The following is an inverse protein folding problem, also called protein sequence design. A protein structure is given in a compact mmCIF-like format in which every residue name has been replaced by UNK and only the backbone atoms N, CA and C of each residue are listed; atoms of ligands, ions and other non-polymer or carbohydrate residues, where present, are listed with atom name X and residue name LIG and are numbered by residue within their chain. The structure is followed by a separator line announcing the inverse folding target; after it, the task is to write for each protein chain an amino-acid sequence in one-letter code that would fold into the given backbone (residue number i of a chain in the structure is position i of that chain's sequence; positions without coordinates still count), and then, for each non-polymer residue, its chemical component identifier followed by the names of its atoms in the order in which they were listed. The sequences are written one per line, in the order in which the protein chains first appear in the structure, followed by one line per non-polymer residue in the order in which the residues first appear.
data_IF_603054714053
#
_entry.id   IF_603054714053
#
_cell.length_a   1.000
_cell.length_b   1.000
_cell.length_c   1.000
_cell.angle_alpha   90.00
_cell.angle_beta   90.00
_cell.angle_gamma   90.00
#
_symmetry.space_group_name_H-M   'P 1'
#
loop_
_entity.id
_entity.type
_entity.pdbx_description
1 polymer ?
#
# COMPACT_ATOMS: atom_id res chain seq x y z
N UNK A 1 2.03 -6.87 9.35
CA UNK A 1 3.08 -5.87 8.41
C UNK A 1 2.66 -6.34 7.40
N UNK A 2 2.53 -4.95 6.49
CA UNK A 2 2.74 -5.52 5.37
C UNK A 2 3.73 -5.01 4.71
N UNK A 3 4.83 -6.17 4.15
CA UNK A 3 6.51 -5.80 3.91
C UNK A 3 7.18 -5.98 5.08
N UNK A 4 8.01 -4.75 5.37
CA UNK A 4 8.20 -4.29 6.21
C UNK A 4 7.57 -3.32 6.77
N UNK A 5 6.95 -2.59 6.91
CA UNK A 5 5.54 -1.48 7.02
C UNK A 5 4.52 -1.81 7.92
N UNK A 6 4.43 -1.20 9.06
CA UNK A 6 3.21 -1.60 9.74
C UNK A 6 1.81 -1.10 8.82
N UNK A 7 0.90 -1.91 8.94
CA UNK A 7 -0.49 -2.25 8.10
C UNK A 7 -1.44 -0.65 8.52
N UNK A 8 -0.99 -0.27 9.90
CA UNK A 8 -1.79 1.26 10.08
C UNK A 8 -1.55 1.93 9.02
N UNK A 9 0.58 2.34 8.89
CA UNK A 9 0.58 3.61 8.06
C UNK A 9 0.41 3.38 6.82
N UNK A 10 0.48 2.40 6.29
CA UNK A 10 -0.15 1.44 4.80
C UNK A 10 -1.03 2.06 4.66
N UNK A 11 -2.42 1.83 5.65
CA UNK A 11 -3.48 1.65 5.26
C UNK A 11 -4.00 3.82 5.18
N UNK A 12 -3.46 4.60 6.07
CA UNK A 12 -3.27 5.58 6.60
C UNK A 12 -3.12 6.70 5.07
N UNK A 13 -1.36 6.38 4.79
CA UNK A 13 -1.09 6.79 3.65
C UNK A 13 -1.36 6.15 2.12
N UNK A 14 -2.28 4.76 2.50
CA UNK A 14 -2.79 4.93 1.06
C UNK A 14 -3.84 5.41 0.50
N UNK A 15 -4.79 5.95 1.80
CA UNK A 15 -5.92 6.60 1.79
C UNK A 15 -5.49 8.05 1.26
N UNK A 16 -4.50 8.49 1.85
CA UNK A 16 -3.93 9.88 1.35
C UNK A 16 -3.40 10.06 0.09
N UNK A 17 -2.33 8.90 -0.58
CA UNK A 17 -2.26 8.91 -1.89
C UNK A 17 -3.45 9.20 -2.39
N UNK A 18 -4.12 8.05 -2.39
CA UNK A 18 -5.67 7.81 -3.25
C UNK A 18 -6.67 9.56 -3.33
N UNK A 19 -6.49 10.13 -2.44
CA UNK A 19 -6.89 11.13 -2.29
C UNK A 19 -6.81 12.73 -2.59
N UNK A 20 -4.79 12.51 -3.36
CA UNK A 20 -4.12 13.61 -3.55
C UNK A 20 -3.21 13.02 -4.52
N UNK A 21 -3.40 11.99 -5.32
CA UNK A 21 -2.86 11.82 -6.30
C UNK A 21 -2.11 12.70 -7.67
N UNK A 22 -3.01 13.42 -7.57
CA UNK A 22 -2.95 14.24 -8.59
C UNK A 22 -2.37 15.77 -8.19
N UNK A 23 -2.41 15.93 -7.48
CA UNK A 23 -1.35 16.96 -6.77
C UNK A 23 0.38 16.96 -7.15
N UNK A 24 0.51 16.35 -7.76
CA UNK A 24 1.81 15.79 -7.85
C UNK A 24 2.83 16.20 -7.49
N UNK A 25 2.69 16.60 -5.75
CA UNK A 25 3.65 16.56 -5.22
C UNK A 25 2.87 15.61 -3.26
N UNK A 26 2.89 14.29 -3.23
CA UNK A 26 2.65 13.70 -2.53
C UNK A 26 3.78 14.20 -1.14
N UNK A 27 2.75 14.07 0.33
CA UNK A 27 3.58 14.96 1.23
C UNK A 27 4.74 13.12 1.22
N UNK A 28 5.67 14.23 2.65
CA UNK A 28 6.86 13.34 2.87
C UNK A 28 6.55 11.55 2.89
N UNK A 29 5.49 11.44 4.03
CA UNK A 29 4.96 10.16 4.36
C UNK A 29 4.94 9.29 3.36
N UNK A 30 3.71 9.76 2.64
CA UNK A 30 3.34 9.34 0.87
C UNK A 30 4.10 8.72 0.54
N UNK A 31 5.14 9.21 0.35
CA UNK A 31 6.94 9.65 -0.46
C UNK A 31 7.36 7.97 0.02
N UNK A 32 7.46 7.99 1.69
CA UNK A 32 8.26 6.78 2.31
C UNK A 32 7.49 5.93 2.17
N UNK A 33 6.58 5.65 2.43
CA UNK A 33 5.32 4.99 2.24
C UNK A 33 5.60 4.03 0.91
N UNK A 34 5.14 4.76 -0.37
CA UNK A 34 5.19 4.16 -1.68
C UNK A 34 7.17 3.79 -2.06
N UNK A 35 7.62 4.27 -1.42
CA UNK A 35 9.19 3.84 -1.62
C UNK A 35 9.53 2.38 -1.33
N UNK A 36 9.13 2.21 0.22
CA UNK A 36 9.46 1.11 0.95
C UNK A 36 8.21 0.12 0.33
N UNK A 37 6.99 0.01 -0.47
CA UNK A 37 6.15 -0.27 -0.89
C UNK A 37 7.03 -1.19 -2.04
N UNK A 38 7.44 -0.15 -3.05
CA UNK A 38 8.07 -0.23 -3.91
C UNK A 38 9.34 -1.59 -4.40
N UNK A 39 10.32 -1.15 -2.98
CA UNK A 39 10.80 -1.84 -2.10
C UNK A 39 10.44 -3.27 -1.79
N UNK A 40 9.61 -3.53 -1.02
CA UNK A 40 9.13 -4.83 -0.46
C UNK A 40 8.83 -5.49 -1.59
N UNK A 41 7.75 -4.98 -2.60
CA UNK A 41 6.91 -5.95 -3.59
C UNK A 41 7.63 -5.96 -5.14
N UNK A 42 8.78 -5.27 -5.20
CA UNK A 42 10.15 -5.76 -6.26
C UNK A 42 8.60 -4.75 -7.28
N UNK A 43 7.94 -3.78 -7.15
CA UNK A 43 7.34 -2.68 -8.26
C UNK A 43 7.57 -1.52 -8.44
N UNK A 44 7.58 -1.21 -9.82
CA UNK A 44 7.59 0.43 -10.23
C UNK A 44 6.70 1.29 -9.61
N UNK A 45 6.35 1.79 -8.74
CA UNK A 45 5.78 3.25 -8.65
C UNK A 45 5.86 4.36 -8.78
N UNK A 46 5.15 5.48 -9.33
CA UNK A 46 5.50 6.74 -10.28
C UNK A 46 5.04 7.63 -9.21
N UNK A 47 5.48 8.61 -8.28
CA UNK A 47 5.51 10.01 -8.02
C UNK A 47 4.52 10.59 -8.42
N UNK A 48 3.42 11.37 -8.03
CA UNK A 48 2.51 12.34 -8.48
C UNK A 48 1.63 11.11 -9.96
N UNK A 49 1.39 10.13 -9.86
CA UNK A 49 0.75 9.36 -10.37
C UNK A 49 -0.20 8.71 -9.39
N UNK A 50 -1.83 7.77 -10.02
CA UNK A 50 -2.35 6.84 -9.15
C UNK A 50 -1.88 5.56 -9.17
N UNK A 51 -1.04 5.01 -8.44
CA UNK A 51 0.04 3.64 -8.19
C UNK A 51 -1.55 2.65 -7.56
N UNK A 52 -2.59 2.68 -7.43
CA UNK A 52 -3.57 1.84 -7.11
C UNK A 52 -3.43 0.64 -7.53
N UNK A 53 -3.56 0.52 -9.06
CA UNK A 53 -3.10 -0.99 -10.16
C UNK A 53 -2.45 -1.45 -9.88
N UNK A 54 -0.93 -0.56 -10.16
CA UNK A 54 0.05 -1.66 -9.99
C UNK A 54 0.11 -2.61 -8.79
N UNK A 55 -0.55 -1.93 -7.29
CA UNK A 55 -0.17 -2.71 -6.39
C UNK A 55 -1.23 -3.43 -6.23
N UNK A 56 -2.57 -3.40 -6.73
CA UNK A 56 -3.44 -4.54 -6.91
C UNK A 56 -2.99 -5.63 -7.40
N UNK A 57 -1.85 -5.52 -8.85
CA UNK A 57 -2.23 -6.05 -9.53
C UNK A 57 -1.19 -7.36 -9.02
N UNK A 58 0.35 -6.86 -8.16
CA UNK A 58 1.05 -7.34 -7.32
C UNK A 58 0.57 -7.86 -6.15
N UNK A 59 -0.48 -7.28 -5.20
CA UNK A 59 -1.14 -8.12 -4.28
C UNK A 59 -2.18 -9.30 -5.06
N UNK A 60 -2.45 -9.43 -6.12
CA UNK A 60 -3.58 -10.33 -7.11
C UNK A 60 -4.41 -9.89 -6.35
N UNK A 61 -4.82 -8.80 -6.12
CA UNK A 61 -6.48 -8.78 -5.31
C UNK A 61 -7.23 -8.76 -6.44
N UNK A 62 -8.07 -9.65 -6.57
CA UNK A 62 -9.06 -9.66 -7.90
C UNK A 62 -10.58 -9.49 -7.61
N UNK A 63 -10.58 -9.43 -6.22
CA UNK A 63 -12.13 -9.23 -5.74
C UNK A 63 -11.82 -8.64 -3.84
N UNK A 64 -13.03 -8.14 -3.65
CA UNK A 64 -12.79 -7.70 -2.43
C UNK A 64 -12.36 -8.96 -1.31
N UNK A 65 -12.81 -9.92 -1.31
CA UNK A 65 -12.29 -11.57 -0.65
C UNK A 65 -10.86 -11.45 -0.45
N UNK A 66 -9.99 -11.53 -1.26
CA UNK A 66 -9.14 -11.54 -1.21
C UNK A 66 -7.89 -10.29 -0.52
N UNK A 67 -8.57 -9.17 -0.47
CA UNK A 67 -7.96 -7.83 0.17
C UNK A 67 -8.35 -8.22 2.01
N UNK A 68 -9.78 -8.90 2.29
CA UNK A 68 -10.46 -8.98 2.91
C UNK A 68 -9.43 -9.82 4.23
N UNK A 69 -8.73 -11.43 3.50
CA UNK A 69 -8.20 -12.96 4.01
C UNK A 69 -6.34 -11.86 3.95
N UNK A 70 -6.07 -11.16 3.09
CA UNK A 70 -4.76 -10.63 3.58
C UNK A 70 -4.93 -9.92 4.68
N UNK A 71 -5.70 -8.27 4.76
CA UNK A 71 -5.81 -7.78 5.76
C UNK A 71 -6.40 -8.98 6.94
N UNK A 72 -6.88 -10.02 7.43
CA UNK A 72 -6.98 -10.84 8.29
C UNK A 72 -5.66 -11.65 8.87
N UNK A 73 -5.42 -12.00 7.65
CA UNK A 73 -3.59 -12.30 7.69
C UNK A 73 -2.76 -11.68 8.84
N UNK A 74 -2.61 -10.29 8.73
CA UNK A 74 -2.02 -9.69 9.40
C UNK A 74 -2.60 -9.16 10.44
N UNK A 75 -3.27 -9.44 11.08
CA UNK A 75 -4.36 -9.29 12.46
C UNK A 75 -3.98 -10.84 13.24
N UNK A 76 -3.88 -11.70 12.63
CA UNK A 76 -4.14 -12.91 13.66
C UNK A 76 -2.54 -13.17 13.51
N UNK A 77 -1.63 -12.85 12.49
CA UNK A 77 -0.25 -13.06 12.60
C UNK A 77 0.49 -12.37 14.02
N UNK A 78 -0.60 -11.46 14.29
CA UNK A 78 -0.21 -10.62 16.19
C UNK A 78 0.01 -11.30 16.79
N UNK A 79 -0.73 -12.44 17.12
CA UNK A 79 -1.14 -13.13 18.04
C UNK A 79 -0.23 -14.61 18.61
N UNK A 80 0.52 -14.02 18.82
CA UNK A 80 1.81 -15.05 19.05
C UNK A 80 2.96 -14.66 20.37
#
# INVERSE_FOLDING_TARGET
MIGSQSIIEVIWEGRNHALHWEDSNPRQPVRDMLQKLQQDLGIKLIMGRNNALAIIAVLDWKNTDHVVQDLQSLVVAKAI
#
